data_IF_916745270948
#
_entry.id   IF_916745270948
#
_cell.length_a   1.000
_cell.length_b   1.000
_cell.length_c   1.000
_cell.angle_alpha   90.00
_cell.angle_beta   90.00
_cell.angle_gamma   90.00
#
_symmetry.space_group_name_H-M   'P 1'
#
loop_
_entity.id
_entity.type
_entity.pdbx_description
1 polymer ?
#
# COMPACT_ATOMS: atom_id res chain seq x y z
N UNK A 1 -14.65 13.26 6.32
CA UNK A 1 -14.04 11.81 5.56
C UNK A 1 -14.63 11.15 5.37
N UNK A 2 -14.44 10.31 4.29
CA UNK A 2 -15.15 9.03 4.00
C UNK A 2 -14.76 7.88 5.25
N UNK A 3 -16.08 6.82 5.45
CA UNK A 3 -15.85 6.12 6.54
C UNK A 3 -14.46 5.00 6.21
N UNK A 4 -14.25 4.74 4.70
CA UNK A 4 -13.09 4.06 4.45
C UNK A 4 -11.83 4.55 4.33
N UNK A 5 -12.07 5.69 4.28
CA UNK A 5 -10.13 6.25 4.87
C UNK A 5 -10.08 6.06 6.22
N UNK A 6 -8.70 5.48 6.56
CA UNK A 6 -7.60 5.65 7.91
C UNK A 6 -6.82 5.92 7.23
N UNK A 7 -6.43 7.09 8.17
CA UNK A 7 -5.22 8.28 8.41
C UNK A 7 -4.33 7.44 9.37
N UNK A 8 -3.30 7.23 9.52
CA UNK A 8 -2.39 6.69 10.85
C UNK A 8 -1.80 7.97 11.59
N UNK A 9 -2.04 7.82 12.95
CA UNK A 9 -1.46 9.25 13.53
C UNK A 9 -0.57 8.39 14.58
N UNK A 10 -0.43 7.72 14.31
CA UNK A 10 0.60 6.83 15.59
C UNK A 10 2.29 7.82 15.57
N UNK A 11 2.27 7.78 16.84
CA UNK A 11 3.75 8.90 16.84
C UNK A 11 4.90 8.15 16.24
N UNK A 12 5.22 6.96 15.99
CA UNK A 12 6.27 6.14 15.34
C UNK A 12 6.08 6.14 13.86
N UNK A 13 4.54 6.56 13.21
CA UNK A 13 4.79 6.94 11.78
C UNK A 13 5.14 7.93 11.57
N UNK A 14 4.37 9.12 12.19
CA UNK A 14 4.17 10.67 12.32
C UNK A 14 6.15 10.69 12.13
N UNK A 15 6.71 10.39 13.10
CA UNK A 15 8.23 11.05 13.36
C UNK A 15 9.38 10.25 12.06
N UNK A 16 8.94 8.77 12.27
CA UNK A 16 9.20 8.72 10.40
C UNK A 16 9.13 9.30 9.03
N UNK A 17 8.23 9.68 9.19
CA UNK A 17 7.68 10.78 8.10
C UNK A 17 8.35 11.66 7.62
N UNK A 18 8.07 12.21 8.69
CA UNK A 18 9.18 14.11 8.91
C UNK A 18 10.31 13.75 8.46
N UNK A 19 10.87 12.72 8.89
CA UNK A 19 12.62 12.22 8.63
C UNK A 19 12.25 11.91 7.13
N UNK A 20 11.47 11.02 6.40
CA UNK A 20 11.24 10.59 5.32
C UNK A 20 10.90 12.22 4.11
N UNK A 21 10.03 12.98 4.84
CA UNK A 21 10.37 13.90 4.10
C UNK A 21 11.43 15.09 3.58
N UNK A 22 12.13 14.80 5.08
CA UNK A 22 12.99 15.89 4.85
C UNK A 22 14.15 15.99 3.11
N UNK A 23 14.31 16.97 2.38
CA UNK A 23 15.04 17.15 1.64
C UNK A 23 16.89 16.38 1.27
N UNK A 24 17.27 16.54 2.61
CA UNK A 24 18.66 15.40 2.77
C UNK A 24 18.45 14.37 3.14
N UNK A 25 17.22 14.00 3.53
CA UNK A 25 17.36 12.28 3.44
C UNK A 25 18.01 11.58 1.99
N UNK A 26 18.60 11.16 2.67
CA UNK A 26 19.52 10.26 1.31
C UNK A 26 18.52 8.90 1.07
N UNK A 27 18.90 8.46 -0.41
CA UNK A 27 18.31 7.65 -1.25
C UNK A 27 18.10 6.15 -0.06
N UNK A 28 19.50 5.69 0.38
CA UNK A 28 19.81 4.32 1.49
C UNK A 28 19.00 4.68 2.38
N UNK A 29 18.50 5.99 3.51
CA UNK A 29 17.67 6.41 4.06
C UNK A 29 16.47 5.85 4.09
N UNK A 30 15.74 6.83 3.04
CA UNK A 30 14.64 7.02 2.32
C UNK A 30 14.21 5.93 2.31
N UNK A 31 14.95 4.70 1.66
CA UNK A 31 14.40 2.91 1.25
C UNK A 31 14.13 2.53 2.85
N UNK A 32 14.76 2.77 3.70
CA UNK A 32 14.78 2.21 4.86
C UNK A 32 13.51 2.75 5.57
N UNK A 33 12.81 3.94 5.63
CA UNK A 33 11.52 4.67 6.40
C UNK A 33 10.36 4.05 5.08
N UNK A 34 10.68 3.72 4.39
CA UNK A 34 9.43 3.59 3.26
C UNK A 34 9.14 2.07 3.80
N UNK A 35 10.39 0.95 4.02
CA UNK A 35 10.08 -0.21 4.28
C UNK A 35 9.38 0.09 5.84
N UNK A 36 9.81 0.45 6.57
CA UNK A 36 9.62 0.84 8.21
C UNK A 36 8.10 1.28 8.03
N UNK A 37 8.01 2.22 7.72
CA UNK A 37 6.27 2.87 7.20
C UNK A 37 5.52 2.23 7.05
N UNK A 38 5.87 1.09 5.61
CA UNK A 38 4.85 -0.04 5.35
C UNK A 38 4.96 -1.07 6.34
N UNK A 39 6.01 -1.63 6.97
CA UNK A 39 5.49 -2.62 8.05
C UNK A 39 4.38 -2.17 8.74
N UNK A 40 4.75 -1.29 9.84
CA UNK A 40 3.51 0.18 10.76
C UNK A 40 2.22 -0.12 10.38
N UNK A 41 2.56 -0.02 9.06
CA UNK A 41 0.70 0.28 8.07
C UNK A 41 0.29 -0.73 7.83
N UNK A 42 1.24 -1.69 8.05
CA UNK A 42 0.71 -3.03 7.29
C UNK A 42 0.07 -3.80 8.78
N UNK A 43 0.98 -3.64 9.72
CA UNK A 43 0.40 -4.27 11.03
C UNK A 43 -1.22 -3.62 11.08
N UNK A 44 -1.41 -1.74 11.16
CA UNK A 44 -2.40 -1.50 11.35
C UNK A 44 -3.49 -1.72 10.26
N UNK A 45 -3.26 -2.10 9.35
CA UNK A 45 -3.91 -2.55 8.21
C UNK A 45 -4.73 -4.18 8.23
N UNK A 46 -4.09 -4.85 9.09
CA UNK A 46 -4.17 -6.24 9.05
C UNK A 46 -4.94 -6.22 10.60
N UNK A 47 -5.42 -5.16 11.07
CA UNK A 47 -6.41 -5.48 12.53
C UNK A 47 -7.69 -6.40 12.49
N UNK A 48 -8.25 -6.21 11.40
CA UNK A 48 -9.20 -6.99 11.07
C UNK A 48 -9.39 -8.43 10.51
N UNK A 49 -8.29 -8.71 10.25
CA UNK A 49 -8.02 -10.28 10.00
C UNK A 49 -8.57 -11.46 11.18
N UNK A 50 -9.56 -12.40 10.49
CA UNK A 50 -10.38 -13.38 11.59
C UNK A 50 -9.32 -13.97 12.18
N UNK A 51 -9.28 -14.21 13.40
CA UNK A 51 -8.94 -15.34 14.50
C UNK A 51 -10.01 -16.69 14.14
N UNK A 52 -9.20 -17.81 13.89
CA UNK A 52 -9.47 -18.91 14.64
C UNK A 52 -9.06 -19.60 15.96
N UNK A 53 -10.23 -20.61 16.49
CA UNK A 53 -9.38 -21.32 17.97
C UNK A 53 -9.08 -23.02 16.80
N UNK A 54 -7.62 -22.80 18.24
CA UNK A 54 -6.66 -24.28 17.53
C UNK A 54 -6.42 -24.33 18.98
N UNK A 55 -5.94 -26.24 19.06
CA UNK A 55 -5.74 -26.79 20.23
C UNK A 55 -3.90 -26.66 19.54
N UNK A 56 -3.11 -26.70 20.43
CA UNK A 56 -1.89 -26.75 20.28
C UNK A 56 -1.29 -27.30 22.00
N UNK A 57 0.01 -27.50 21.36
CA UNK A 57 0.42 -28.59 22.70
C UNK A 57 2.09 -27.77 22.93
N UNK A 58 1.65 -27.11 24.38
CA UNK A 58 3.08 -26.07 24.88
C UNK A 58 3.90 -26.98 25.88
N UNK A 59 5.10 -26.50 26.36
CA UNK A 59 6.00 -27.70 26.57
C UNK A 59 5.59 -27.61 28.25
N UNK A 60 4.23 -27.20 28.45
CA UNK A 60 3.70 -27.11 29.61
C UNK A 60 2.28 -28.20 29.87
N UNK A 61 1.05 -27.81 29.37
CA UNK A 61 -0.31 -28.37 28.67
C UNK A 61 -0.85 -28.35 27.55
N UNK A 62 -1.76 -28.67 27.40
CA UNK A 62 -2.81 -28.49 25.87
C UNK A 62 -3.02 -27.11 25.97
N UNK A 63 -3.24 -26.09 25.12
CA UNK A 63 -3.62 -24.74 25.62
C UNK A 63 -4.37 -24.29 24.09
N UNK A 64 -6.03 -23.58 24.22
CA UNK A 64 -6.78 -23.15 23.29
C UNK A 64 -6.01 -21.92 22.69
N UNK A 65 -5.45 -21.82 21.69
CA UNK A 65 -4.93 -20.85 21.19
C UNK A 65 -5.62 -20.02 20.05
N UNK A 66 -5.26 -18.99 19.66
CA UNK A 66 -5.54 -17.99 18.05
C UNK A 66 -4.43 -17.95 17.63
N UNK A 67 -5.52 -19.00 16.09
CA UNK A 67 -4.23 -18.28 14.47
C UNK A 67 -5.29 -17.74 13.99
N UNK A 68 -4.31 -17.03 12.80
CA UNK A 68 -5.42 -16.77 11.42
C UNK A 68 -5.58 -17.31 10.84
N UNK A 69 -7.41 -16.95 10.30
CA UNK A 69 -8.55 -18.44 10.10
C UNK A 69 -8.16 -18.65 8.57
N UNK A 70 -7.02 -18.90 8.32
CA UNK A 70 -6.59 -19.65 6.80
C UNK A 70 -6.56 -18.49 5.42
N UNK A 71 -7.14 -17.31 5.55
CA UNK A 71 -7.09 -16.43 5.15
C UNK A 71 -5.21 -15.82 4.12
N UNK A 72 -5.25 -16.44 3.23
CA UNK A 72 -4.01 -16.00 2.39
C UNK A 72 -4.20 -14.64 2.35
N UNK A 73 -2.56 -13.68 1.66
CA UNK A 73 -2.79 -12.40 1.41
C UNK A 73 -2.02 -12.49 0.22
N UNK A 74 -2.00 -11.30 -0.58
CA UNK A 74 -0.69 -11.11 -1.51
C UNK A 74 -0.49 -9.61 -1.43
N UNK A 75 0.26 -9.06 -1.71
CA UNK A 75 0.81 -7.91 -1.87
C UNK A 75 1.11 -7.55 -3.14
N UNK A 76 0.64 -6.26 -3.58
CA UNK A 76 0.72 -5.71 -5.19
C UNK A 76 1.07 -4.38 -5.58
N UNK A 77 2.59 -4.18 -5.15
CA UNK A 77 3.01 -2.99 -5.74
C UNK A 77 2.63 -2.55 -7.11
N UNK A 78 2.47 -0.95 -6.90
CA UNK A 78 2.29 -0.42 -8.55
C UNK A 78 3.59 -0.33 -8.26
N UNK A 79 4.61 -0.69 -9.70
CA UNK A 79 5.81 0.06 -10.28
C UNK A 79 6.22 1.08 -10.86
N UNK A 80 7.03 2.08 -10.33
CA UNK A 80 8.24 1.18 -9.58
C UNK A 80 7.94 1.39 -7.88
N UNK A 81 7.63 2.58 -7.17
CA UNK A 81 7.68 3.38 -6.49
C UNK A 81 7.23 2.15 -5.72
N UNK A 82 6.08 1.49 -5.60
CA UNK A 82 5.69 0.48 -4.47
C UNK A 82 6.70 -0.88 -4.65
N UNK A 83 7.61 -0.66 -4.58
CA UNK A 83 8.36 -1.89 -4.98
C UNK A 83 9.52 -1.63 -3.78
N UNK A 84 9.60 -0.28 -3.20
CA UNK A 84 9.92 -0.10 -1.74
C UNK A 84 9.61 -0.32 -0.79
N UNK A 85 8.11 -0.62 -1.21
CA UNK A 85 6.95 -0.99 0.53
C UNK A 85 7.38 -2.37 0.69
N UNK A 86 7.77 -3.23 0.18
CA UNK A 86 7.02 -4.65 -0.26
C UNK A 86 8.04 -5.72 0.54
N UNK A 87 9.63 -5.10 0.89
CA UNK A 87 10.01 -5.65 2.06
C UNK A 87 9.74 -5.59 3.51
N UNK A 88 9.15 -4.51 3.91
CA UNK A 88 8.54 -3.92 4.63
C UNK A 88 7.18 -4.73 5.14
N UNK A 89 6.07 -4.86 4.53
CA UNK A 89 4.93 -5.72 4.77
C UNK A 89 5.72 -7.30 4.43
N UNK A 90 6.63 -7.45 4.17
CA UNK A 90 6.73 -9.21 3.71
C UNK A 90 7.55 -9.73 5.38
N UNK A 91 8.18 -8.58 5.67
CA UNK A 91 9.29 -8.63 6.89
C UNK A 91 8.02 -9.17 8.18
N UNK A 92 6.80 -8.68 8.25
CA UNK A 92 5.59 -9.08 9.15
C UNK A 92 5.16 -10.06 8.54
N UNK A 93 4.63 -10.18 7.55
CA UNK A 93 3.43 -11.43 6.40
C UNK A 93 4.40 -12.31 5.59
N UNK A 94 5.72 -13.05 6.15
CA UNK A 94 6.84 -13.55 5.11
C UNK A 94 5.94 -14.52 4.15
N UNK A 95 4.63 -15.15 3.95
CA UNK A 95 3.70 -16.05 3.60
C UNK A 95 3.22 -15.38 3.02
N UNK A 96 3.10 -14.70 2.71
CA UNK A 96 2.30 -13.54 1.38
C UNK A 96 2.94 -13.88 0.11
N UNK A 97 1.80 -14.00 -1.06
CA UNK A 97 2.76 -14.06 -2.15
C UNK A 97 2.43 -12.15 -2.79
N UNK A 98 3.56 -12.17 -3.86
CA UNK A 98 3.77 -10.84 -4.48
C UNK A 98 2.99 -10.80 -5.81
N UNK A 99 2.06 -10.16 -6.39
CA UNK A 99 1.98 -9.79 -7.69
C UNK A 99 3.00 -8.57 -7.88
N UNK A 100 2.83 -8.08 -9.17
CA UNK A 100 3.54 -6.43 -9.23
C UNK A 100 2.44 -5.90 -10.72
N UNK A 101 2.04 -4.75 -10.75
CA UNK A 101 1.28 -4.33 -11.51
C UNK A 101 2.13 -2.78 -12.25
N UNK A 102 2.38 -2.74 -13.51
CA UNK A 102 3.10 -1.43 -14.01
C UNK A 102 2.04 -0.89 -14.76
N UNK A 103 1.80 0.62 -15.06
CA UNK A 103 0.67 1.09 -15.36
C UNK A 103 1.35 2.34 -15.91
N UNK A 104 1.24 2.83 -16.68
CA UNK A 104 1.09 4.31 -17.46
C UNK A 104 -0.16 5.01 -18.53
N UNK A 105 -0.30 5.89 -18.49
CA UNK A 105 -0.63 6.69 -19.00
C UNK A 105 -0.44 6.72 -20.77
N UNK A 106 -1.31 5.68 -21.61
CA UNK A 106 -0.70 5.80 -23.23
C UNK A 106 -0.95 7.61 -23.68
N UNK A 107 0.29 8.65 -24.43
CA UNK A 107 0.05 10.09 -24.21
C UNK A 107 -0.54 10.23 -25.12
N UNK A 108 -1.24 9.97 -26.29
CA UNK A 108 -2.42 10.00 -27.39
C UNK A 108 -3.70 9.82 -26.54
N UNK A 109 -4.04 8.57 -26.25
CA UNK A 109 -5.54 8.76 -26.04
C UNK A 109 -5.86 8.71 -24.28
N UNK A 110 -4.47 8.78 -23.57
CA UNK A 110 -4.76 9.04 -21.85
C UNK A 110 -5.44 8.28 -21.58
N UNK A 111 -5.56 6.93 -22.30
CA UNK A 111 -6.34 5.38 -20.97
C UNK A 111 -4.72 4.96 -20.65
N UNK A 112 -5.13 4.18 -19.43
CA UNK A 112 -4.55 3.58 -18.68
C UNK A 112 -3.90 2.21 -19.64
N UNK A 113 -2.64 1.77 -19.90
CA UNK A 113 -1.97 0.88 -20.46
C UNK A 113 -1.52 0.10 -19.48
N UNK A 114 -1.69 -1.53 -18.93
CA UNK A 114 -0.60 -2.23 -18.24
C UNK A 114 0.86 -2.73 -19.16
N UNK A 115 1.97 -1.75 -18.82
CA UNK A 115 2.72 -2.36 -19.58
C UNK A 115 3.77 -3.92 -18.75
N UNK A 116 3.38 -4.09 -18.03
CA UNK A 116 3.33 -5.45 -16.96
C UNK A 116 2.17 -5.60 -16.03
N UNK A 117 1.80 -6.72 -16.15
CA UNK A 117 0.98 -7.10 -15.06
C UNK A 117 1.11 -9.21 -14.85
N UNK A 118 1.90 -9.09 -13.48
CA UNK A 118 1.51 -10.79 -12.75
C UNK A 118 1.53 -10.72 -11.54
N UNK A 119 0.38 -11.42 -11.35
CA UNK A 119 -0.23 -11.51 -10.48
C UNK A 119 -0.32 -13.23 -9.60
N UNK A 120 -0.89 -13.74 -8.74
CA UNK A 120 -0.55 -14.86 -8.32
C UNK A 120 -2.02 -15.39 -9.13
N UNK A 121 -1.91 -16.77 -9.14
CA UNK A 121 -2.44 -17.32 -10.15
C UNK A 121 -4.24 -17.58 -9.24
N UNK A 122 -3.96 -17.85 -7.91
CA UNK A 122 -5.01 -18.11 -6.93
C UNK A 122 -5.38 -16.62 -6.11
N UNK A 123 -4.87 -15.04 -7.12
CA UNK A 123 -5.92 -13.93 -6.45
C UNK A 123 -7.13 -14.08 -5.68
N UNK A 124 -8.33 -14.88 -6.86
CA UNK A 124 -9.41 -15.24 -5.90
C UNK A 124 -9.74 -15.37 -4.80
N UNK A 125 -8.52 -16.20 -4.17
CA UNK A 125 -8.49 -16.58 -2.52
C UNK A 125 -7.94 -15.62 -1.89
N UNK A 126 -7.62 -14.61 -1.86
CA UNK A 126 -6.72 -13.93 -1.39
C UNK A 126 -7.17 -12.71 -1.28
N UNK A 127 -7.16 -12.00 0.44
CA UNK A 127 -6.64 -10.89 0.57
C UNK A 127 -5.78 -9.81 -0.19
N UNK A 128 -6.22 -8.54 -1.16
CA UNK A 128 -5.07 -8.03 -2.01
C UNK A 128 -4.74 -7.18 -0.94
N UNK A 129 -3.53 -6.12 -1.18
CA UNK A 129 -2.73 -4.91 -0.40
C UNK A 129 -2.32 -4.35 -1.61
N UNK A 130 -2.76 -3.26 -2.37
CA UNK A 130 -2.34 -2.48 -2.78
C UNK A 130 -1.00 -1.60 -2.48
N UNK A 131 0.11 -1.79 -3.27
CA UNK A 131 0.89 -0.56 -2.63
C UNK A 131 1.82 0.52 -3.64
N UNK A 132 1.09 1.49 -2.75
CA UNK A 132 1.81 3.15 -3.36
C UNK A 132 2.10 4.20 -2.40
N UNK A 133 3.80 4.72 -2.63
CA UNK A 133 3.79 5.29 -1.88
C UNK A 133 2.66 6.48 -1.89
N UNK A 134 2.55 7.39 -3.32
CA UNK A 134 1.94 8.12 -3.13
C UNK A 134 0.76 8.47 -3.82
N UNK A 135 -0.60 8.74 -3.14
CA UNK A 135 -1.54 9.31 -3.60
C UNK A 135 -2.19 10.55 -3.95
N UNK A 136 -1.42 11.32 -5.42
CA UNK A 136 -1.65 12.47 -5.53
C UNK A 136 -2.93 12.56 -6.61
N UNK A 137 -3.15 12.02 -7.56
CA UNK A 137 -4.43 12.23 -8.04
C UNK A 137 -5.54 10.91 -8.66
N UNK A 138 -4.80 10.23 -7.83
CA UNK A 138 -5.57 9.01 -7.81
C UNK A 138 -5.23 7.99 -8.99
N UNK A 139 -4.78 8.67 -10.47
CA UNK A 139 -4.88 7.50 -11.35
C UNK A 139 -4.44 6.40 -12.07
N UNK A 140 -3.26 6.25 -11.28
CA UNK A 140 -2.51 4.86 -11.44
C UNK A 140 -2.96 3.99 -10.09
N UNK A 141 -3.02 4.30 -9.20
CA UNK A 141 -3.81 3.58 -8.37
C UNK A 141 -5.72 3.13 -8.79
N UNK A 142 -6.56 3.95 -9.23
CA UNK A 142 -7.93 3.69 -9.72
C UNK A 142 -7.46 2.38 -10.60
N UNK A 143 -6.50 2.63 -11.96
CA UNK A 143 -6.24 1.74 -12.96
C UNK A 143 -5.58 0.65 -12.36
N UNK A 144 -5.24 0.59 -11.88
CA UNK A 144 -4.40 -0.87 -11.25
C UNK A 144 -5.10 -1.79 -10.36
N UNK A 145 -6.09 -0.80 -9.27
CA UNK A 145 -7.12 -1.55 -8.80
C UNK A 145 -7.93 -1.76 -9.52
N UNK A 146 -8.89 -1.32 -10.64
CA UNK A 146 -9.25 -1.85 -11.90
C UNK A 146 -9.43 -3.23 -12.33
N UNK A 147 -7.64 -3.20 -12.84
CA UNK A 147 -7.64 -4.10 -13.67
C UNK A 147 -7.12 -5.40 -12.18
N UNK A 148 -7.02 -5.17 -11.20
CA UNK A 148 -6.55 -5.86 -9.81
C UNK A 148 -8.16 -6.74 -9.92
N UNK A 149 -9.10 -5.98 -9.66
CA UNK A 149 -10.47 -6.55 -9.86
C UNK A 149 -10.69 -7.49 -10.70
N UNK A 150 -10.46 -7.20 -11.83
CA UNK A 150 -10.72 -8.38 -12.84
C UNK A 150 -10.24 -10.24 -12.66
N UNK A 151 -9.25 -10.19 -11.51
CA UNK A 151 -9.32 -11.51 -10.73
C UNK A 151 -9.77 -11.85 -10.00
N UNK A 152 -11.11 -10.95 -9.52
CA UNK A 152 -11.90 -11.31 -8.48
C UNK A 152 -11.29 -11.77 -6.88
N UNK A 153 -10.20 -10.80 -6.94
CA UNK A 153 -9.59 -10.91 -5.39
C UNK A 153 -10.95 -11.06 -4.28
N UNK A 154 -10.68 -11.62 -2.87
CA UNK A 154 -11.70 -11.68 -2.09
C UNK A 154 -12.19 -10.45 -1.20
N UNK A 155 -10.81 -9.62 -1.19
CA UNK A 155 -10.67 -8.17 -0.46
C UNK A 155 -9.84 -7.15 -1.34
N UNK A 156 -9.55 -6.13 -1.44
CA UNK A 156 -8.97 -5.39 -1.50
C UNK A 156 -8.40 -4.06 -0.91
N UNK A 157 -7.37 -3.55 -0.17
CA UNK A 157 -7.07 -2.55 0.57
C UNK A 157 -5.68 -2.09 -0.35
N UNK A 158 -5.76 -0.60 -0.19
CA UNK A 158 -5.43 0.63 -0.99
C UNK A 158 -4.33 0.97 0.38
N UNK A 159 -3.07 0.66 0.57
CA UNK A 159 -2.04 1.74 1.58
C UNK A 159 -1.10 2.50 0.75
N UNK A 160 -1.08 3.59 1.21
CA UNK A 160 0.22 4.77 0.63
C UNK A 160 0.63 5.87 2.06
N UNK A 161 1.74 5.71 1.52
CA UNK A 161 2.41 6.86 2.71
C UNK A 161 1.94 8.01 2.72
N UNK A 162 2.14 9.04 1.81
CA UNK A 162 1.09 10.07 1.43
C UNK A 162 0.30 10.28 0.50
N UNK A 163 -0.44 10.91 1.02
CA UNK A 163 -2.04 10.92 0.08
C UNK A 163 -2.42 12.90 -0.09
N UNK A 164 -3.09 12.89 -0.91
CA UNK A 164 -3.59 14.41 -1.42
C UNK A 164 -5.13 14.36 -1.34
N UNK A 165 -5.91 15.14 -0.69
CA UNK A 165 -7.52 15.30 -0.51
C UNK A 165 -7.91 14.91 -2.15
N UNK A 166 -7.45 15.67 -3.56
CA UNK A 166 -7.94 14.96 -4.83
C UNK A 166 -7.63 13.76 -4.87
N UNK A 167 -7.12 12.87 -4.90
CA UNK A 167 -6.86 11.46 -5.06
C UNK A 167 -7.53 11.02 -3.62
N UNK A 168 -7.36 10.86 -2.61
CA UNK A 168 -8.73 10.06 -1.93
C UNK A 168 -10.17 10.53 -2.41
N UNK A 169 -10.18 11.62 -3.03
CA UNK A 169 -11.67 11.63 -3.65
C UNK A 169 -11.39 11.66 -4.59
N UNK A 170 -11.13 11.50 -5.92
CA UNK A 170 -11.14 10.62 -6.98
C UNK A 170 -10.63 9.19 -7.11
N UNK A 171 -10.32 8.67 -5.97
CA UNK A 171 -9.89 6.83 -5.72
C UNK A 171 -11.13 6.29 -5.05
N UNK A 172 -11.41 7.24 -4.29
CA UNK A 172 -12.60 6.50 -3.82
C UNK A 172 -13.96 6.74 -4.10
N UNK A 173 -14.31 7.34 -4.84
CA UNK A 173 -15.68 7.86 -6.08
C UNK A 173 -15.51 6.72 -7.36
N UNK A 174 -14.06 6.23 -7.78
CA UNK A 174 -13.51 5.18 -8.41
C UNK A 174 -13.86 3.37 -7.68
N UNK A 175 -13.84 3.34 -6.68
CA UNK A 175 -13.44 1.96 -5.76
C UNK A 175 -14.29 2.55 -4.27
N UNK A 176 -15.27 2.46 -4.03
CA UNK A 176 -15.91 2.97 -2.67
C UNK A 176 -15.75 1.99 -1.72
N UNK A 177 -15.43 0.53 -2.41
CA UNK A 177 -15.50 -0.24 -1.68
C UNK A 177 -14.04 -1.14 -1.47
N UNK A 178 -13.10 -0.46 -1.26
CA UNK A 178 -11.64 -0.42 -1.21
C UNK A 178 -11.26 0.53 -0.10
N UNK A 179 -11.16 0.06 1.04
CA UNK A 179 -10.46 1.09 2.18
C UNK A 179 -8.76 1.67 1.74
N UNK A 180 -8.33 2.49 2.26
CA UNK A 180 -7.57 3.82 2.15
C UNK A 180 -6.98 3.88 3.40
N UNK A 181 -5.73 2.99 3.12
CA UNK A 181 -4.91 3.16 4.40
C UNK A 181 -3.73 4.29 3.91
N UNK A 182 -3.53 5.39 5.03
CA UNK A 182 -2.31 6.86 4.63
C UNK A 182 -1.58 7.06 6.04
N UNK A 183 -0.84 7.04 5.60
CA UNK A 183 0.68 7.33 6.90
C UNK A 183 0.53 8.82 6.63
N UNK A 184 -0.04 9.77 5.79
CA UNK A 184 -0.07 11.41 6.05
C UNK A 184 -1.34 11.70 5.17
N UNK A 185 -2.17 12.35 5.41
CA UNK A 185 -2.77 13.20 4.94
C UNK A 185 -2.19 14.74 4.32
N UNK A 186 -1.95 15.12 3.11
CA UNK A 186 -1.12 16.33 3.28
C UNK A 186 -2.45 17.46 2.50
N UNK A 187 -1.98 18.44 2.13
CA UNK A 187 -3.04 19.61 2.29
C UNK A 187 -3.71 19.71 0.44
N UNK A 188 -2.77 19.69 -0.59
CA UNK A 188 -3.51 19.79 -2.06
C UNK A 188 -2.37 19.36 -3.00
N UNK A 189 -2.40 19.49 -4.27
CA UNK A 189 -2.02 19.15 -5.03
C UNK A 189 -1.60 20.22 -5.64
N UNK A 190 0.23 20.64 -6.50
CA UNK A 190 0.19 21.59 -6.69
C UNK A 190 0.54 21.88 -8.41
N UNK A 191 1.09 22.94 -9.31
CA UNK A 191 0.87 22.40 -10.54
C UNK A 191 1.74 21.46 -10.85
N UNK A 192 1.51 20.62 -12.25
CA UNK A 192 2.38 19.19 -12.48
C UNK A 192 1.93 17.97 -11.14
N UNK A 193 0.68 18.18 -10.27
CA UNK A 193 0.20 16.47 -9.55
C UNK A 193 1.45 16.35 -8.70
N UNK A 194 2.29 17.66 -7.80
CA UNK A 194 3.26 16.95 -6.95
C UNK A 194 2.25 17.27 -5.46
N UNK A 195 2.40 16.59 -4.88
CA UNK A 195 1.64 16.95 -3.37
C UNK A 195 2.35 17.60 -2.17
N UNK A 196 1.24 18.17 -2.10
CA UNK A 196 2.12 19.74 -1.01
C UNK A 196 1.88 19.59 0.60
N UNK A 197 2.74 19.74 1.68
CA UNK A 197 4.41 19.69 1.20
C UNK A 197 5.05 18.31 0.77
N UNK A 198 4.51 17.33 0.44
CA UNK A 198 4.82 16.21 -0.21
C UNK A 198 6.19 16.15 0.53
N UNK A 199 6.79 14.86 -0.55
CA UNK A 199 8.29 14.25 -0.17
C UNK A 199 8.63 14.32 -1.04
N UNK A 200 8.84 15.16 -2.22
CA UNK A 200 8.94 14.94 -3.93
C UNK A 200 8.91 13.35 -4.33
N UNK A 201 9.66 13.35 -5.81
CA UNK A 201 9.01 12.16 -6.16
C UNK A 201 9.55 10.70 -5.56
N UNK A 202 8.73 10.30 -5.17
CA UNK A 202 8.75 9.09 -4.19
C UNK A 202 9.86 7.61 -4.90
N UNK A 203 9.58 7.42 -6.56
CA UNK A 203 10.50 6.63 -6.97
C UNK A 203 11.75 7.19 -7.53
N UNK A 204 11.93 8.15 -7.39
CA UNK A 204 13.80 8.87 -7.64
C UNK A 204 14.24 9.01 -6.74
N UNK A 205 13.72 9.26 -5.40
CA UNK A 205 14.36 9.37 -4.08
C UNK A 205 14.46 7.60 -3.21
N UNK A 206 13.28 6.77 -3.98
CA UNK A 206 14.12 5.46 -3.69
C UNK A 206 15.13 4.64 -4.32
N UNK A 207 15.19 5.07 -5.69
CA UNK A 207 15.92 4.47 -6.72
C UNK A 207 17.36 5.25 -6.81
N UNK A 208 17.19 6.66 -6.47
CA UNK A 208 18.13 7.54 -6.87
C UNK A 208 18.65 7.72 -8.17
N UNK A 209 17.35 8.03 -8.83
CA UNK A 209 17.46 8.14 -10.47
C UNK A 209 17.28 10.03 -10.44
N UNK A 210 17.61 10.46 -9.68
CA UNK A 210 17.59 11.91 -10.18
C UNK A 210 19.20 12.54 -9.35
#
# INVERSE_FOLDING_TARGET
>A
MKDNVFIMDHPLIQHKLSILRDEKTGSKQFRELVSEIAMLMCYESTRDLPLTEVEIKTPITTAKTKKLAGRKMAFVPILRAGLGMVDGVLSLIPAAKVGHIGMYRDPETHKPVDYYCKLPADLNERDVFVLDPMLATGGSAIDAVARIKEFNPKRIKFMCIIAAPEGIEAFTAAHPDVPVYCAGLDDHLKEHCYIVPGLGDAGDRIFGTK
#
